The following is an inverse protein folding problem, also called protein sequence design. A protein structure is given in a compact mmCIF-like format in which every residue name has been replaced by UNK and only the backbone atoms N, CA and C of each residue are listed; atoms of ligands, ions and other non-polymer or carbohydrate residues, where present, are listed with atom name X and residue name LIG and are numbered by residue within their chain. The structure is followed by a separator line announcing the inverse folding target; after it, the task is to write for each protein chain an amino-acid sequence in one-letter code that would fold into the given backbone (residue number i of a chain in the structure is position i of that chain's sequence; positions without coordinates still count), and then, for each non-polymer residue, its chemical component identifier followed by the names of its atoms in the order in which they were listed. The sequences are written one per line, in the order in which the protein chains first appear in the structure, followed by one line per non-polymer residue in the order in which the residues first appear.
data_IF_280971412002
#
_entry.id   IF_280971412002
#
_cell.length_a   1.000
_cell.length_b   1.000
_cell.length_c   1.000
_cell.angle_alpha   90.00
_cell.angle_beta   90.00
_cell.angle_gamma   90.00
#
_symmetry.space_group_name_H-M   'P 1'
#
loop_
_entity.id
_entity.type
_entity.pdbx_description
1 polymer ?
#
# COMPACT_ATOMS: atom_id res chain seq x y z
N UNK A 1 19.84 44.89 39.01
CA UNK A 1 20.06 43.54 39.20
C UNK A 1 18.73 42.52 37.70
N UNK A 2 17.75 43.55 37.97
CA UNK A 2 16.93 42.75 37.21
C UNK A 2 16.86 43.56 35.22
N UNK A 3 17.45 44.49 34.88
CA UNK A 3 17.42 44.64 33.45
C UNK A 3 18.84 43.92 32.72
N UNK A 4 19.67 43.25 33.56
CA UNK A 4 20.63 42.19 32.76
C UNK A 4 20.08 41.05 32.47
N UNK A 5 19.15 40.33 33.11
CA UNK A 5 18.88 39.27 32.85
C UNK A 5 17.56 39.34 31.78
N UNK A 6 17.34 40.26 31.46
CA UNK A 6 16.18 40.33 30.23
C UNK A 6 17.38 40.39 29.46
N UNK A 7 18.11 41.26 29.43
CA UNK A 7 19.09 41.19 28.10
C UNK A 7 19.65 40.21 27.70
N UNK A 8 19.85 38.88 28.91
CA UNK A 8 20.80 37.81 28.43
C UNK A 8 19.35 36.82 28.24
N UNK A 9 18.42 37.25 28.10
CA UNK A 9 17.25 36.47 27.76
C UNK A 9 16.83 36.84 26.45
N UNK A 10 16.43 38.25 25.72
CA UNK A 10 16.77 38.45 24.45
C UNK A 10 17.78 38.08 23.57
N UNK A 11 18.89 38.18 24.06
CA UNK A 11 20.32 38.22 23.05
C UNK A 11 20.29 36.40 22.97
N UNK A 12 19.62 35.42 23.98
CA UNK A 12 19.57 34.16 23.50
C UNK A 12 18.75 33.66 22.90
N UNK A 13 17.41 34.43 23.11
CA UNK A 13 16.19 34.36 21.78
C UNK A 13 16.65 35.18 20.71
N UNK A 14 17.67 36.03 20.51
CA UNK A 14 18.22 36.06 18.78
C UNK A 14 18.80 35.81 18.60
N UNK A 15 19.70 35.14 19.32
CA UNK A 15 20.94 33.69 18.98
C UNK A 15 20.21 32.71 18.50
N UNK A 16 19.11 32.09 19.39
CA UNK A 16 18.31 31.05 18.65
C UNK A 16 17.70 31.29 17.54
N UNK A 17 17.08 32.47 17.12
CA UNK A 17 16.49 32.93 15.85
C UNK A 17 17.44 32.82 14.63
N UNK A 18 18.79 32.90 14.90
CA UNK A 18 19.93 33.38 14.08
C UNK A 18 21.00 31.68 14.03
N UNK A 19 20.58 30.90 14.64
CA UNK A 19 20.93 29.66 14.43
C UNK A 19 20.87 28.67 13.53
N UNK A 20 19.92 28.77 13.19
CA UNK A 20 19.37 28.16 11.75
C UNK A 20 20.00 28.85 10.51
N UNK A 21 20.33 29.68 10.35
CA UNK A 21 20.95 30.94 9.38
C UNK A 21 22.25 30.58 9.09
N UNK A 22 23.24 29.40 9.73
CA UNK A 22 24.47 29.41 9.75
C UNK A 22 24.99 28.03 9.27
N UNK A 23 23.76 27.26 9.28
CA UNK A 23 23.88 26.03 8.55
C UNK A 23 23.75 25.91 6.98
N UNK A 24 24.68 24.46 6.09
CA UNK A 24 24.72 24.76 5.06
C UNK A 24 23.61 25.00 4.15
N UNK A 25 23.37 25.02 3.18
CA UNK A 25 21.66 25.01 2.48
C UNK A 25 21.28 23.55 2.44
N UNK A 26 22.44 22.71 2.47
CA UNK A 26 21.95 20.89 2.54
C UNK A 26 21.47 20.52 3.46
N UNK A 27 22.24 21.37 4.47
CA UNK A 27 22.04 20.36 5.94
C UNK A 27 20.72 20.83 6.61
N UNK A 28 20.13 22.74 6.05
CA UNK A 28 18.66 23.03 6.52
C UNK A 28 17.86 21.99 5.61
N UNK A 29 18.05 21.73 4.63
CA UNK A 29 16.87 21.11 4.10
C UNK A 29 16.96 19.82 4.29
N UNK A 30 18.41 18.85 4.87
CA UNK A 30 17.44 17.59 5.19
C UNK A 30 17.31 18.27 6.87
N UNK A 31 17.44 18.54 7.52
CA UNK A 31 16.54 19.23 9.01
C UNK A 31 14.78 18.91 8.76
N UNK A 32 14.95 20.13 7.38
CA UNK A 32 13.19 20.52 7.31
C UNK A 32 12.89 19.18 6.76
N UNK A 33 13.02 18.14 6.14
CA UNK A 33 12.83 16.83 5.99
C UNK A 33 12.73 16.24 6.69
N UNK A 34 13.63 16.06 7.64
CA UNK A 34 13.19 15.59 9.32
C UNK A 34 12.06 16.01 9.60
N UNK A 35 11.90 16.92 9.87
CA UNK A 35 10.79 17.86 10.89
C UNK A 35 9.74 17.56 9.72
N UNK A 36 9.39 17.36 8.19
CA UNK A 36 8.43 17.10 7.71
C UNK A 36 7.83 15.58 8.44
N UNK A 37 8.75 14.51 8.28
CA UNK A 37 8.80 13.30 8.95
C UNK A 37 7.89 13.34 9.94
N UNK A 38 8.41 13.46 10.94
CA UNK A 38 7.62 13.71 12.00
C UNK A 38 6.29 13.89 13.00
N UNK A 39 6.59 15.34 12.24
CA UNK A 39 4.90 16.15 11.79
C UNK A 39 3.90 15.01 11.12
N UNK A 40 4.33 14.28 10.09
CA UNK A 40 3.47 13.56 9.21
C UNK A 40 3.14 12.31 10.30
N UNK A 41 4.33 11.95 10.67
CA UNK A 41 4.11 10.58 12.23
C UNK A 41 3.00 10.77 13.16
N UNK A 42 2.84 12.04 13.47
CA UNK A 42 2.32 12.89 14.76
C UNK A 42 0.88 12.89 14.31
N UNK A 43 0.71 13.89 13.64
CA UNK A 43 -0.62 14.32 12.64
C UNK A 43 -1.28 13.77 11.99
N UNK A 44 -0.63 12.58 11.29
CA UNK A 44 -1.30 11.96 10.12
C UNK A 44 -1.76 13.25 8.81
N UNK A 45 -1.53 14.00 9.11
CA UNK A 45 -1.54 15.09 7.88
C UNK A 45 0.35 15.99 7.75
N UNK A 46 0.05 16.42 6.14
CA UNK A 46 1.08 17.14 5.77
C UNK A 46 1.03 19.05 6.24
N UNK A 47 2.61 19.14 6.73
CA UNK A 47 2.42 20.57 6.67
C UNK A 47 2.68 21.60 5.44
N UNK A 48 1.42 22.24 5.00
CA UNK A 48 1.72 22.35 3.27
C UNK A 48 2.07 23.50 2.93
N UNK A 49 2.42 24.71 4.08
CA UNK A 49 3.39 25.35 4.37
C UNK A 49 5.10 24.66 4.47
N UNK A 50 5.48 24.10 5.28
CA UNK A 50 6.55 23.64 5.15
C UNK A 50 7.37 22.56 3.95
N UNK A 51 6.37 21.81 3.38
CA UNK A 51 6.44 21.13 1.80
C UNK A 51 6.72 22.43 0.86
N UNK A 52 5.87 23.79 0.96
CA UNK A 52 6.21 24.39 -0.24
C UNK A 52 7.96 25.41 0.07
N UNK A 53 8.25 25.45 1.69
CA UNK A 53 9.38 25.54 2.22
C UNK A 53 10.60 24.64 1.98
N UNK A 54 10.44 23.87 1.93
CA UNK A 54 11.03 23.03 1.42
C UNK A 54 11.39 22.86 0.18
N UNK A 55 10.58 22.57 -0.77
CA UNK A 55 10.01 22.84 -2.07
C UNK A 55 11.51 23.99 -2.65
N UNK A 56 11.25 25.27 -1.90
CA UNK A 56 11.56 26.25 -2.60
C UNK A 56 13.12 26.46 -1.84
N UNK A 57 13.34 26.00 -0.99
CA UNK A 57 14.64 25.89 -0.10
C UNK A 57 15.27 24.82 -1.59
N UNK A 58 15.08 23.79 -2.24
CA UNK A 58 15.32 22.57 -2.79
C UNK A 58 15.85 23.53 -3.59
N UNK A 59 15.06 24.41 -4.49
CA UNK A 59 15.28 25.02 -5.61
C UNK A 59 15.90 26.20 -5.70
N UNK A 60 16.29 27.11 -4.97
CA UNK A 60 17.68 27.64 -4.58
C UNK A 60 18.88 27.54 -4.41
N UNK A 61 18.79 25.98 -4.45
CA UNK A 61 20.15 25.27 -4.27
C UNK A 61 20.56 24.71 -5.48
N UNK A 62 19.65 25.07 -6.68
CA UNK A 62 19.76 25.15 -8.35
C UNK A 62 20.56 23.98 -8.61
N UNK A 63 20.45 22.68 -7.69
CA UNK A 63 20.23 21.62 -8.59
C UNK A 63 19.10 20.65 -8.96
N UNK A 64 18.91 20.39 -9.88
CA UNK A 64 17.56 19.75 -10.77
C UNK A 64 17.13 18.15 -9.78
N UNK A 65 18.28 17.45 -9.58
CA UNK A 65 18.56 16.00 -9.20
C UNK A 65 18.25 15.88 -7.41
N UNK A 66 18.44 17.12 -6.77
CA UNK A 66 18.02 17.24 -5.66
C UNK A 66 16.68 17.96 -5.28
N UNK A 67 16.13 18.85 -6.70
CA UNK A 67 14.58 19.16 -6.38
C UNK A 67 13.90 18.20 -6.28
N UNK A 68 13.96 17.16 -7.61
CA UNK A 68 13.46 15.97 -8.07
C UNK A 68 13.67 14.99 -7.24
N UNK A 69 14.44 15.03 -5.80
CA UNK A 69 14.33 14.18 -4.97
C UNK A 69 13.64 14.61 -3.42
N UNK A 70 13.69 16.24 -3.69
CA UNK A 70 12.86 16.53 -2.50
C UNK A 70 11.25 16.30 -2.69
N UNK A 71 11.27 16.38 -4.13
CA UNK A 71 9.60 16.55 -4.63
C UNK A 71 8.88 15.36 -4.56
N UNK A 72 9.72 14.04 -5.01
CA UNK A 72 9.57 12.74 -4.36
C UNK A 72 9.37 12.55 -3.45
N UNK A 73 10.05 12.60 -2.13
CA UNK A 73 9.87 12.40 -0.72
C UNK A 73 8.90 13.07 -0.24
N UNK A 74 8.31 14.51 -0.68
CA UNK A 74 6.62 15.30 -0.57
C UNK A 74 5.82 14.24 -1.11
N UNK A 75 6.33 13.89 -2.34
CA UNK A 75 4.82 13.13 -3.19
C UNK A 75 5.03 12.13 -2.77
N UNK A 76 5.68 10.95 -2.11
CA UNK A 76 5.35 9.38 -1.60
C UNK A 76 5.15 9.91 -0.14
N UNK A 77 4.48 11.27 0.54
CA UNK A 77 3.95 11.37 1.78
C UNK A 77 2.66 11.50 1.55
N UNK A 78 2.16 12.56 0.19
CA UNK A 78 0.80 12.77 -0.26
C UNK A 78 0.34 11.58 -0.36
N UNK A 79 0.93 10.76 -1.27
CA UNK A 79 0.26 9.39 -1.79
C UNK A 79 -0.25 8.20 -0.42
N UNK A 80 1.00 8.44 0.76
CA UNK A 80 0.59 7.55 1.98
C UNK A 80 -0.66 8.15 3.00
N UNK A 81 -1.08 9.48 2.57
CA UNK A 81 -1.70 10.36 2.89
C UNK A 81 -3.63 10.09 2.14
N UNK A 82 -3.37 9.80 1.11
CA UNK A 82 -4.35 9.67 0.13
C UNK A 82 -4.44 10.88 -0.68
N UNK A 83 -3.63 11.45 -0.42
CA UNK A 83 -4.22 13.14 -0.81
C UNK A 83 -3.73 13.31 -2.40
N UNK A 84 -5.15 13.09 -3.63
CA UNK A 84 -4.69 12.08 -4.66
C UNK A 84 -4.31 13.89 -5.20
N UNK A 85 -4.58 15.19 -4.58
CA UNK A 85 -4.79 16.45 -5.49
C UNK A 85 -3.30 16.63 -5.61
N UNK A 86 -2.80 16.79 -3.97
CA UNK A 86 -1.51 17.44 -3.97
C UNK A 86 -0.52 16.66 -4.76
N UNK A 87 -0.95 15.13 -4.05
CA UNK A 87 0.32 14.25 -5.00
C UNK A 87 0.37 14.43 -6.57
N UNK A 88 -0.96 14.59 -7.06
CA UNK A 88 -0.69 15.21 -8.82
C UNK A 88 -0.04 16.25 -9.07
N UNK A 89 -0.80 17.66 -8.09
CA UNK A 89 0.05 18.36 -8.88
C UNK A 89 1.47 18.76 -8.76
N UNK A 90 2.01 17.52 -7.44
CA UNK A 90 3.50 17.55 -7.53
C UNK A 90 4.28 16.38 -8.58
N UNK A 91 2.81 15.37 -8.69
CA UNK A 91 3.98 14.57 -10.09
C UNK A 91 4.13 15.48 -11.16
N UNK A 92 2.76 16.38 -11.36
CA UNK A 92 3.11 17.67 -12.87
C UNK A 92 4.11 18.57 -12.82
N UNK A 93 4.51 19.03 -11.46
CA UNK A 93 5.62 19.76 -11.10
C UNK A 93 6.64 19.15 -11.47
N UNK A 94 7.22 17.48 -11.32
CA UNK A 94 8.31 16.70 -11.16
C UNK A 94 8.55 16.36 -12.52
N UNK A 95 7.27 16.20 -13.95
CA UNK A 95 7.00 15.27 -14.58
C UNK A 95 8.71 15.99 -15.96
N UNK A 96 8.23 17.87 -15.86
CA UNK A 96 9.40 18.13 -16.98
C UNK A 96 11.05 18.03 -16.19
N UNK A 97 11.31 17.65 -15.38
CA UNK A 97 12.83 17.12 -14.51
C UNK A 97 12.72 15.72 -14.91
N UNK A 98 12.14 15.30 -14.58
CA UNK A 98 11.90 13.71 -14.54
C UNK A 98 12.52 13.32 -16.21
N UNK A 99 11.63 13.51 -16.77
CA UNK A 99 11.75 13.73 -18.38
C UNK A 99 13.37 14.18 -18.99
N UNK A 100 13.71 15.23 -18.62
CA UNK A 100 14.92 16.10 -18.91
C UNK A 100 16.15 14.68 -18.32
N UNK A 101 16.10 14.36 -17.03
CA UNK A 101 17.14 13.78 -16.45
C UNK A 101 17.00 11.82 -16.98
N UNK A 102 15.73 11.82 -17.89
CA UNK A 102 15.60 10.14 -17.72
C UNK A 102 15.17 9.57 -16.46
N UNK A 103 14.80 9.96 -15.63
CA UNK A 103 14.47 9.34 -14.01
C UNK A 103 13.64 8.27 -14.55
N UNK A 104 14.37 7.29 -13.45
CA UNK A 104 13.43 5.79 -13.42
C UNK A 104 12.29 5.97 -12.66
N UNK A 105 12.10 6.59 -11.95
CA UNK A 105 10.97 6.97 -10.71
C UNK A 105 9.92 6.92 -11.73
N UNK A 106 9.99 7.79 -12.66
CA UNK A 106 8.92 8.37 -13.63
C UNK A 106 7.59 7.85 -13.70
N UNK A 107 8.08 6.43 -14.52
CA UNK A 107 7.29 5.17 -14.71
C UNK A 107 6.45 5.00 -12.95
N UNK A 108 6.71 4.82 -11.91
CA UNK A 108 6.63 4.02 -10.99
C UNK A 108 5.76 5.19 -10.01
N UNK A 109 5.70 6.68 -10.46
CA UNK A 109 5.13 7.69 -9.76
C UNK A 109 3.74 7.65 -10.68
N UNK A 110 3.34 7.57 -11.79
CA UNK A 110 2.37 7.37 -12.51
C UNK A 110 1.55 6.27 -11.75
N UNK A 111 2.35 5.01 -11.95
CA UNK A 111 1.34 3.89 -11.33
C UNK A 111 1.23 3.87 -9.77
N UNK A 112 1.77 4.83 -8.84
CA UNK A 112 1.03 4.81 -7.08
C UNK A 112 -0.05 6.00 -7.80
N UNK A 113 -0.44 6.39 -8.84
CA UNK A 113 -1.53 7.81 -9.26
C UNK A 113 -2.54 6.49 -9.21
N UNK A 114 -2.14 5.27 -10.11
CA UNK A 114 -2.99 4.51 -10.45
C UNK A 114 -3.74 3.64 -9.19
N UNK A 115 -2.80 3.34 -8.09
CA UNK A 115 -3.35 2.68 -6.69
C UNK A 115 -3.84 3.84 -6.10
N UNK A 116 -3.61 4.70 -5.94
CA UNK A 116 -4.33 6.12 -5.20
C UNK A 116 -5.81 5.88 -5.58
N UNK A 117 -5.97 6.35 -7.03
CA UNK A 117 -7.35 5.85 -7.29
C UNK A 117 -7.93 4.84 -7.07
N UNK A 118 -7.54 3.45 -7.67
CA UNK A 118 -7.91 2.43 -7.28
C UNK A 118 -8.54 2.26 -5.70
N UNK A 119 -7.61 2.59 -4.21
CA UNK A 119 -7.72 2.38 -3.27
C UNK A 119 -9.47 3.00 -3.12
N UNK A 120 -9.38 4.47 -4.07
CA UNK A 120 -10.45 5.43 -3.37
C UNK A 120 -11.76 4.81 -4.47
N UNK A 121 -11.48 3.42 -4.88
CA UNK A 121 -12.58 3.13 -5.69
C UNK A 121 -12.96 3.77 -6.80
N UNK A 122 -12.12 4.22 -7.83
CA UNK A 122 -12.47 5.02 -9.01
C UNK A 122 -11.61 4.55 -10.44
N UNK A 123 -12.36 3.59 -11.17
CA UNK A 123 -12.15 3.04 -11.88
C UNK A 123 -11.21 3.46 -12.92
N UNK A 124 -12.33 4.62 -13.32
CA UNK A 124 -12.16 5.30 -14.51
C UNK A 124 -10.62 6.43 -14.44
N UNK A 125 -10.36 6.48 -13.25
CA UNK A 125 -9.31 7.48 -13.21
C UNK A 125 -7.81 6.44 -13.18
N UNK A 126 -8.23 4.99 -12.02
CA UNK A 126 -7.41 4.18 -11.82
C UNK A 126 -7.10 3.83 -13.20
N UNK A 127 -7.52 3.11 -14.66
CA UNK A 127 -7.30 2.81 -15.78
C UNK A 127 -6.50 4.08 -16.65
N UNK A 128 -7.15 5.28 -16.58
CA UNK A 128 -6.69 6.66 -16.98
C UNK A 128 -5.15 6.49 -16.57
N UNK A 129 -5.07 6.43 -15.18
CA UNK A 129 -3.33 6.42 -14.72
C UNK A 129 -2.89 6.10 -14.90
N UNK A 130 -2.98 4.24 -15.12
CA UNK A 130 -2.42 3.02 -16.19
C UNK A 130 -2.04 3.30 -17.59
N UNK A 131 -2.88 3.73 -18.06
CA UNK A 131 -2.86 4.55 -19.60
C UNK A 131 -1.72 5.51 -20.14
N UNK A 132 -1.89 6.34 -18.80
CA UNK A 132 -0.38 7.31 -18.62
C UNK A 132 0.65 7.00 -18.49
N UNK A 133 0.87 5.64 -17.33
CA UNK A 133 2.21 5.01 -17.03
C UNK A 133 2.86 4.48 -18.11
N UNK A 134 2.26 3.95 -18.92
CA UNK A 134 2.29 3.39 -20.66
C UNK A 134 3.58 3.80 -21.13
N UNK A 135 3.53 5.15 -21.09
CA UNK A 135 3.92 6.16 -21.97
C UNK A 135 5.53 5.68 -21.41
N UNK A 136 5.65 5.51 -20.20
CA UNK A 136 7.18 5.60 -19.90
C UNK A 136 7.36 3.89 -19.20
N UNK A 137 6.26 2.64 -19.76
CA UNK A 137 6.50 1.53 -19.90
C UNK A 137 8.05 0.69 -20.39
N UNK A 138 8.31 1.63 -21.21
CA UNK A 138 10.18 1.47 -21.84
C UNK A 138 11.11 1.84 -21.27
N UNK A 139 10.98 1.99 -19.37
CA UNK A 139 11.83 2.27 -18.32
C UNK A 139 11.65 0.69 -17.88
N UNK A 140 10.82 0.07 -17.39
CA UNK A 140 10.81 -1.24 -16.91
C UNK A 140 9.33 -1.68 -17.61
N UNK A 141 9.12 -2.72 -18.84
CA UNK A 141 7.89 -3.17 -19.23
C UNK A 141 7.34 -4.27 -18.12
N UNK A 142 8.07 -4.95 -17.40
CA UNK A 142 8.32 -6.10 -16.62
C UNK A 142 6.96 -5.21 -15.45
N UNK A 143 7.38 -4.42 -14.73
CA UNK A 143 7.14 -3.73 -13.42
C UNK A 143 5.39 -2.99 -13.86
N UNK A 144 5.67 -2.60 -15.08
CA UNK A 144 4.47 -2.02 -15.41
C UNK A 144 3.34 -2.92 -15.58
N UNK A 145 3.32 -4.02 -16.32
CA UNK A 145 2.48 -5.53 -16.16
C UNK A 145 2.21 -5.81 -15.02
N UNK A 146 3.23 -5.82 -14.06
CA UNK A 146 2.66 -6.19 -12.68
C UNK A 146 1.88 -4.99 -11.91
N UNK A 147 2.41 -4.29 -12.27
CA UNK A 147 2.05 -2.86 -11.42
C UNK A 147 0.21 -2.65 -11.41
N UNK A 148 0.35 -2.68 -12.91
CA UNK A 148 -1.09 -2.40 -13.74
C UNK A 148 -2.03 -3.22 -13.17
N UNK A 149 -1.54 -4.73 -13.62
CA UNK A 149 -2.34 -5.99 -12.75
C UNK A 149 -2.89 -5.60 -11.90
N UNK A 150 -2.20 -5.28 -10.51
CA UNK A 150 -2.27 -5.05 -9.12
C UNK A 150 -3.38 -4.06 -8.95
N UNK A 151 -3.24 -2.81 -9.69
CA UNK A 151 -4.13 -1.76 -9.38
C UNK A 151 -5.55 -1.92 -10.15
N UNK A 152 -5.48 -2.61 -11.11
CA UNK A 152 -6.79 -3.15 -11.80
C UNK A 152 -7.58 -4.01 -10.71
N UNK A 153 -6.86 -5.25 -10.36
CA UNK A 153 -7.26 -6.23 -9.26
C UNK A 153 -8.14 -5.37 -8.36
N UNK A 154 -7.11 -4.18 -7.44
CA UNK A 154 -7.52 -3.60 -6.43
C UNK A 154 -8.83 -2.75 -7.02
N UNK A 155 -8.86 -2.26 -8.00
CA UNK A 155 -10.23 -1.31 -8.53
C UNK A 155 -11.42 -2.13 -8.82
N UNK A 156 -11.15 -3.33 -8.97
CA UNK A 156 -12.37 -4.23 -9.34
C UNK A 156 -11.92 -4.78 -10.74
N UNK A 157 -11.02 -4.21 -11.44
CA UNK A 157 -11.61 -3.96 -13.04
C UNK A 157 -10.99 -5.28 -13.26
N UNK A 158 -11.29 -6.69 -12.89
CA UNK A 158 -10.77 -8.31 -13.21
C UNK A 158 -10.21 -8.59 -14.73
N UNK A 159 -11.12 -8.25 -15.41
CA UNK A 159 -10.95 -8.13 -17.07
C UNK A 159 -9.37 -8.07 -17.24
N UNK A 160 -9.17 -7.01 -16.89
CA UNK A 160 -7.97 -6.32 -17.52
C UNK A 160 -6.52 -6.70 -16.58
N UNK A 161 -7.27 -7.02 -15.24
CA UNK A 161 -6.39 -7.42 -13.95
C UNK A 161 -5.54 -8.54 -14.67
N UNK A 162 -6.68 -9.54 -15.21
CA UNK A 162 -6.09 -10.48 -15.73
C UNK A 162 -5.35 -10.35 -16.69
N UNK A 163 -5.29 -9.67 -18.06
CA UNK A 163 -4.65 -9.47 -19.34
C UNK A 163 -3.28 -9.04 -18.61
N UNK A 164 -3.02 -8.27 -17.70
CA UNK A 164 -1.69 -7.70 -17.13
C UNK A 164 -0.87 -8.62 -16.86
N UNK A 165 -2.20 -9.31 -15.97
CA UNK A 165 -1.49 -10.36 -15.03
C UNK A 165 -0.76 -11.81 -16.11
N UNK A 166 -1.03 -11.93 -17.23
CA UNK A 166 -1.24 -12.63 -18.37
C UNK A 166 0.23 -12.37 -18.95
N UNK A 167 0.39 -10.92 -19.67
CA UNK A 167 1.23 -10.37 -19.90
C UNK A 167 2.63 -10.34 -19.02
N UNK A 168 2.27 -9.88 -17.79
CA UNK A 168 3.42 -10.22 -17.33
C UNK A 168 4.01 -11.57 -16.86
N UNK A 169 3.44 -12.32 -16.86
CA UNK A 169 4.02 -13.79 -16.74
C UNK A 169 4.68 -14.20 -17.72
N UNK A 170 4.45 -13.83 -18.81
CA UNK A 170 4.98 -14.29 -20.11
C UNK A 170 6.62 -13.69 -20.33
N UNK A 171 6.58 -12.98 -19.34
CA UNK A 171 8.12 -12.30 -19.13
C UNK A 171 8.78 -12.65 -18.13
N UNK A 172 8.28 -13.45 -16.91
CA UNK A 172 8.73 -13.78 -15.78
C UNK A 172 10.19 -15.06 -16.12
N UNK A 173 11.79 -14.40 -15.90
CA UNK A 173 12.49 -15.69 -15.96
C UNK A 173 12.06 -16.54 -14.80
N UNK A 174 11.40 -16.06 -13.60
CA UNK A 174 11.64 -17.34 -12.30
C UNK A 174 10.63 -18.01 -12.07
N UNK A 175 10.38 -18.74 -11.79
CA UNK A 175 9.18 -20.12 -11.61
C UNK A 175 8.78 -19.97 -9.75
N UNK A 176 9.01 -18.98 -9.09
CA UNK A 176 8.41 -18.65 -7.93
C UNK A 176 7.24 -17.71 -8.05
N UNK A 177 6.47 -18.44 -6.90
CA UNK A 177 5.72 -17.55 -7.03
C UNK A 177 5.49 -16.42 -6.61
N UNK A 178 4.34 -15.13 -7.49
CA UNK A 178 5.14 -13.71 -7.33
C UNK A 178 3.73 -13.01 -7.68
N UNK A 179 3.50 -11.69 -7.47
CA UNK A 179 2.46 -11.12 -7.53
C UNK A 179 1.46 -11.44 -8.35
N UNK A 180 1.99 -11.19 -10.33
CA UNK A 180 1.40 -11.85 -11.45
C UNK A 180 0.45 -13.04 -11.11
N UNK A 181 0.71 -14.01 -10.34
CA UNK A 181 0.17 -15.65 -9.92
C UNK A 181 -1.15 -15.21 -9.17
N UNK A 182 -0.79 -15.04 -8.16
CA UNK A 182 -1.65 -13.89 -7.18
C UNK A 182 -2.92 -13.67 -7.46
N UNK A 183 -3.03 -12.40 -8.62
CA UNK A 183 -3.32 -11.72 -9.46
C UNK A 183 -4.01 -12.35 -10.30
N UNK A 184 -3.98 -13.82 -10.88
CA UNK A 184 -4.19 -14.14 -11.83
C UNK A 184 -5.31 -14.77 -11.38
N UNK A 185 -4.78 -15.71 -10.07
CA UNK A 185 -5.69 -16.73 -9.58
C UNK A 185 -6.99 -16.03 -9.11
N UNK A 186 -7.17 -14.84 -8.23
CA UNK A 186 -7.50 -13.87 -7.58
C UNK A 186 -8.82 -13.39 -9.08
N UNK A 187 -8.28 -12.77 -9.96
CA UNK A 187 -8.99 -12.28 -10.80
C UNK A 187 -9.73 -13.33 -11.91
N UNK A 188 -9.45 -14.85 -11.85
CA UNK A 188 -10.02 -15.71 -12.60
C UNK A 188 -11.21 -16.04 -11.61
N UNK A 189 -11.36 -15.92 -10.38
CA UNK A 189 -12.48 -16.50 -9.58
C UNK A 189 -13.48 -15.53 -9.38
N UNK A 190 -13.06 -13.93 -9.94
CA UNK A 190 -14.32 -12.79 -9.65
C UNK A 190 -14.88 -12.67 -10.85
N UNK A 191 -14.12 -13.26 -12.30
CA UNK A 191 -14.54 -13.09 -13.83
C UNK A 191 -15.93 -14.30 -13.61
N UNK A 192 -15.46 -15.69 -12.60
CA UNK A 192 -16.52 -16.55 -12.67
C UNK A 192 -16.17 -18.09 -13.35
N UNK A 193 -14.74 -17.96 -13.62
CA UNK A 193 -14.08 -18.94 -14.70
C UNK A 193 -13.38 -20.01 -13.32
N UNK A 194 -14.90 -20.61 -12.66
CA UNK A 194 -14.38 -21.41 -11.38
C UNK A 194 -13.29 -22.90 -11.45
N UNK A 195 -13.43 -23.11 -12.85
CA UNK A 195 -12.07 -24.58 -12.94
C UNK A 195 -11.08 -24.25 -13.19
N UNK A 196 -10.58 -23.15 -13.92
CA UNK A 196 -9.17 -22.61 -13.98
C UNK A 196 -8.92 -21.72 -12.78
N UNK A 197 -9.70 -21.42 -11.71
CA UNK A 197 -9.46 -20.11 -11.08
C UNK A 197 -9.20 -21.36 -9.78
N UNK A 198 -9.79 -22.79 -9.70
CA UNK A 198 -9.42 -23.19 -8.51
C UNK A 198 -8.45 -24.03 -8.77
N UNK A 199 -7.84 -24.50 -10.07
CA UNK A 199 -6.28 -25.15 -10.28
C UNK A 199 -5.91 -23.99 -9.89
N UNK A 200 -5.20 -22.84 -10.59
CA UNK A 200 -4.63 -21.39 -10.29
C UNK A 200 -4.47 -21.36 -8.75
N UNK A 201 -5.56 -21.30 -8.18
CA UNK A 201 -5.00 -21.26 -6.26
C UNK A 201 -4.92 -21.99 -5.85
N UNK A 202 -5.29 -23.22 -5.68
CA UNK A 202 -4.41 -24.57 -5.50
C UNK A 202 -3.10 -24.81 -5.61
N UNK A 203 -2.51 -24.73 -6.95
CA UNK A 203 -0.83 -24.60 -6.95
C UNK A 203 -0.55 -23.05 -6.35
N UNK A 204 -0.84 -22.35 -6.26
CA UNK A 204 -0.58 -20.75 -5.53
C UNK A 204 -0.58 -20.98 -4.08
N UNK A 205 -1.22 -21.71 -3.62
CA UNK A 205 -1.28 -21.24 -2.28
C UNK A 205 -0.69 -22.85 -1.94
N UNK A 206 -0.30 -23.96 -2.55
CA UNK A 206 0.69 -24.93 -2.13
C UNK A 206 2.11 -24.30 -2.12
N UNK A 207 2.30 -24.00 -3.18
CA UNK A 207 3.88 -23.14 -3.81
C UNK A 207 4.05 -21.95 -2.16
N UNK A 208 3.16 -21.06 -1.82
CA UNK A 208 3.21 -20.28 -0.49
C UNK A 208 3.66 -21.04 0.47
N UNK A 209 3.18 -22.17 0.84
CA UNK A 209 3.09 -23.11 2.41
C UNK A 209 4.39 -23.38 2.02
N UNK A 210 4.78 -23.86 0.95
CA UNK A 210 5.97 -25.36 0.76
C UNK A 210 7.22 -23.64 1.13
N UNK A 211 7.07 -22.93 0.21
CA UNK A 211 8.16 -21.81 0.50
C UNK A 211 8.17 -20.90 2.27
N UNK A 212 6.90 -21.04 2.42
CA UNK A 212 6.57 -20.38 4.26
C UNK A 212 7.70 -21.39 5.34
N UNK A 213 7.38 -22.54 4.69
CA UNK A 213 7.98 -23.92 5.51
C UNK A 213 9.62 -24.17 5.40
N UNK A 214 10.38 -23.80 3.81
CA UNK A 214 11.39 -24.11 3.58
C UNK A 214 12.11 -22.97 4.64
N UNK A 215 11.26 -21.58 4.34
CA UNK A 215 12.00 -20.24 5.00
C UNK A 215 11.91 -19.82 6.27
N UNK A 216 10.75 -20.75 7.01
CA UNK A 216 10.70 -20.16 8.52
C UNK A 216 9.84 -19.27 8.32
N UNK A 217 8.77 -18.75 7.29
CA UNK A 217 8.40 -17.64 7.55
C UNK A 217 6.60 -17.75 7.55
N UNK A 218 6.51 -16.81 8.96
CA UNK A 218 5.32 -17.44 9.33
C UNK A 218 3.82 -15.68 9.21
N UNK A 219 4.26 -15.30 8.15
CA UNK A 219 3.62 -13.93 7.61
C UNK A 219 3.61 -14.07 5.91
N UNK A 220 2.23 -12.92 5.88
CA UNK A 220 1.58 -13.36 4.53
C UNK A 220 1.57 -11.88 3.94
N UNK A 221 1.76 -11.32 2.60
CA UNK A 221 0.92 -10.50 1.99
C UNK A 221 -0.76 -10.51 1.96
N UNK A 222 -0.55 -8.96 1.64
CA UNK A 222 -2.00 -8.50 1.32
C UNK A 222 -2.44 -9.39 0.21
N UNK A 223 -2.19 -9.93 -1.18
CA UNK A 223 -2.43 -10.15 -2.35
C UNK A 223 -2.24 -12.02 -1.64
N UNK A 224 -1.76 -12.67 -0.77
CA UNK A 224 -1.61 -13.52 -0.30
C UNK A 224 -2.68 -14.10 0.54
N UNK A 225 -3.23 -13.01 1.64
CA UNK A 225 -4.47 -13.27 2.42
C UNK A 225 -5.53 -12.96 1.38
N UNK A 226 -5.89 -12.37 0.41
CA UNK A 226 -6.74 -12.06 -0.15
C UNK A 226 -7.43 -13.56 -1.25
N UNK A 227 -5.98 -14.19 -1.52
CA UNK A 227 -6.20 -15.93 -2.18
C UNK A 227 -7.09 -16.66 -1.34
N UNK A 228 -6.08 -16.54 0.31
CA UNK A 228 -6.51 -17.93 0.86
C UNK A 228 -7.89 -17.65 0.68
N UNK A 229 -8.37 -16.31 1.17
CA UNK A 229 -9.76 -15.85 1.49
C UNK A 229 -10.75 -16.25 0.30
N UNK A 230 -10.54 -15.96 -1.26
CA UNK A 230 -11.22 -16.17 -2.41
C UNK A 230 -11.33 -17.94 -2.09
N UNK A 231 -10.37 -18.37 -1.84
CA UNK A 231 -10.25 -20.45 -2.06
C UNK A 231 -11.49 -20.62 -1.00
N UNK A 232 -10.90 -20.08 0.51
CA UNK A 232 -12.23 -20.67 1.50
C UNK A 232 -13.82 -19.98 1.00
N UNK A 233 -13.81 -19.08 0.19
CA UNK A 233 -15.42 -18.84 -0.06
C UNK A 233 -15.09 -19.90 -0.90
N UNK A 234 -14.96 -20.23 -1.96
CA UNK A 234 -15.09 -20.99 -3.72
C UNK A 234 -15.12 -22.31 -2.45
N UNK A 235 -14.09 -23.08 -1.40
CA UNK A 235 -14.84 -24.50 -0.81
C UNK A 235 -15.69 -24.35 -0.15
N UNK A 236 -16.74 -22.77 0.73
CA UNK A 236 -17.62 -23.20 1.22
C UNK A 236 -19.28 -23.09 -0.01
N UNK A 237 -18.51 -22.50 -1.41
CA UNK A 237 -19.58 -22.78 -2.19
C UNK A 237 -19.99 -23.99 -2.80
N UNK A 238 -19.20 -24.88 -2.38
CA UNK A 238 -19.10 -26.13 -2.93
C UNK A 238 -19.09 -27.13 -1.78
N UNK A 239 -19.86 -26.57 -0.49
CA UNK A 239 -20.30 -27.52 0.82
C UNK A 239 -19.22 -28.07 1.24
N UNK A 240 -17.63 -27.62 1.39
CA UNK A 240 -16.15 -27.98 1.62
C UNK A 240 -16.08 -27.21 3.05
N UNK A 241 -16.94 -27.14 4.09
CA UNK A 241 -16.87 -26.62 5.02
C UNK A 241 -15.87 -27.07 5.86
N UNK A 242 -15.44 -27.75 6.30
CA UNK A 242 -13.95 -28.77 6.85
C UNK A 242 -13.20 -27.75 6.06
N UNK A 243 -13.03 -28.42 4.93
CA UNK A 243 -11.33 -27.75 4.44
C UNK A 243 -11.19 -25.81 4.42
N UNK A 244 -12.46 -25.63 4.05
CA UNK A 244 -12.43 -23.93 3.96
C UNK A 244 -12.50 -23.61 5.88
N UNK A 245 -12.58 -24.56 6.80
CA UNK A 245 -12.26 -24.10 8.20
C UNK A 245 -10.94 -24.30 8.20
N UNK A 246 -10.13 -25.47 7.74
CA UNK A 246 -9.06 -25.48 7.64
C UNK A 246 -7.94 -24.28 7.70
N UNK A 247 -8.45 -23.72 6.11
CA UNK A 247 -7.90 -22.16 5.60
C UNK A 247 -7.73 -21.42 6.31
N UNK A 248 -9.29 -20.82 6.88
CA UNK A 248 -9.37 -19.81 7.62
C UNK A 248 -8.63 -20.00 8.93
N UNK A 249 -8.96 -21.00 9.71
CA UNK A 249 -8.03 -20.83 11.15
C UNK A 249 -6.44 -20.93 10.73
N UNK A 250 -5.94 -21.22 9.57
CA UNK A 250 -4.60 -21.33 9.08
C UNK A 250 -3.89 -19.30 9.02
N UNK A 251 -5.34 -18.45 8.06
CA UNK A 251 -5.03 -17.40 8.09
C UNK A 251 -5.41 -16.33 9.53
N UNK A 252 -6.12 -17.20 10.42
CA UNK A 252 -6.51 -16.70 11.67
C UNK A 252 -5.29 -16.52 12.81
N UNK A 253 -4.51 -17.28 12.01
CA UNK A 253 -2.44 -17.31 12.72
C UNK A 253 -1.70 -16.53 12.20
N UNK A 254 -1.70 -16.53 11.22
CA UNK A 254 -0.91 -15.46 10.66
C UNK A 254 -0.67 -14.19 10.46
N UNK A 255 0.33 -13.48 10.78
CA UNK A 255 1.07 -12.10 10.80
C UNK A 255 0.51 -11.49 9.57
N UNK A 256 0.80 -10.14 9.15
CA UNK A 256 0.89 -9.91 8.08
C UNK A 256 2.18 -9.05 7.89
N UNK A 257 2.80 -9.36 6.68
CA UNK A 257 3.94 -8.82 6.45
C UNK A 257 4.18 -7.12 6.11
N UNK A 258 3.82 -6.32 7.28
CA UNK A 258 4.16 -5.14 7.22
C UNK A 258 5.03 -4.35 6.06
N UNK A 259 6.18 -5.63 5.69
CA UNK A 259 7.25 -4.51 4.52
C UNK A 259 6.71 -4.76 3.07
N UNK A 260 5.90 -5.45 2.80
CA UNK A 260 5.72 -5.28 1.03
C UNK A 260 5.25 -4.40 0.61
N UNK A 261 4.31 -3.35 0.54
CA UNK A 261 3.35 -2.29 0.43
C UNK A 261 3.43 -1.54 0.87
N UNK A 262 4.18 -0.48 1.40
CA UNK A 262 4.06 0.75 1.95
C UNK A 262 2.71 1.87 1.50
N UNK A 263 2.98 1.02 0.24
CA UNK A 263 0.91 1.68 -0.23
C UNK A 263 -0.27 1.50 0.07
N UNK A 264 -0.33 0.20 0.30
CA UNK A 264 -1.51 -0.50 1.47
C UNK A 264 -1.46 -0.59 2.87
N UNK A 265 -0.84 0.32 3.29
CA UNK A 265 -1.07 0.75 4.87
C UNK A 265 -2.55 0.88 5.32
N UNK A 266 -3.29 0.51 4.87
CA UNK A 266 -4.60 0.97 5.93
C UNK A 266 -4.78 0.28 7.17
N UNK A 267 -3.98 0.64 7.92
CA UNK A 267 -4.21 -0.33 9.29
C UNK A 267 -6.12 -0.71 9.36
N UNK A 268 -6.74 -0.35 8.87
CA UNK A 268 -8.23 -0.14 8.80
C UNK A 268 -8.56 -1.30 7.57
N UNK A 269 -7.71 -1.68 7.24
CA UNK A 269 -7.89 -2.99 6.24
C UNK A 269 -7.70 -4.33 6.81
N UNK A 270 -6.88 -4.20 7.72
CA UNK A 270 -6.21 -5.48 8.93
C UNK A 270 -7.11 -5.80 9.19
N UNK A 271 -7.66 -4.80 10.30
CA UNK A 271 -8.90 -4.80 10.96
C UNK A 271 -10.12 -5.21 10.59
N UNK A 272 -10.11 -4.91 9.32
CA UNK A 272 -11.91 -5.47 8.55
C UNK A 272 -11.49 -6.86 7.98
N UNK A 273 -10.41 -7.28 7.89
CA UNK A 273 -9.75 -8.67 7.21
C UNK A 273 -10.16 -9.74 8.46
N UNK A 274 -9.55 -9.41 9.77
CA UNK A 274 -10.20 -10.26 10.91
C UNK A 274 -11.36 -10.41 11.36
N UNK A 275 -12.36 -8.72 11.52
CA UNK A 275 -13.60 -9.21 11.25
C UNK A 275 -14.40 -10.10 10.14
N UNK A 276 -13.85 -9.97 9.20
CA UNK A 276 -13.80 -10.68 7.70
C UNK A 276 -13.88 -12.84 8.51
N UNK A 277 -12.26 -12.49 8.41
CA UNK A 277 -12.07 -14.41 8.92
C UNK A 277 -12.95 -14.79 10.31
N UNK A 278 -13.03 -14.06 11.25
CA UNK A 278 -13.90 -14.42 12.21
C UNK A 278 -15.32 -14.70 12.06
N UNK A 279 -15.71 -13.95 10.95
CA UNK A 279 -17.38 -14.17 10.58
C UNK A 279 -17.26 -15.67 9.76
N UNK A 280 -16.46 -15.47 8.76
CA UNK A 280 -16.67 -16.86 7.84
C UNK A 280 -15.87 -18.12 8.69
N UNK A 281 -15.34 -18.15 9.72
CA UNK A 281 -14.89 -18.86 10.80
C UNK A 281 -16.16 -19.41 11.49
N UNK A 282 -17.13 -18.47 12.10
CA UNK A 282 -18.61 -18.94 12.71
C UNK A 282 -19.26 -19.41 11.74
N UNK A 283 -19.68 -18.98 10.32
CA UNK A 283 -20.10 -19.79 9.82
C UNK A 283 -19.51 -21.17 9.22
N UNK A 284 -18.41 -21.55 9.15
CA UNK A 284 -17.91 -22.63 8.67
C UNK A 284 -18.22 -23.60 10.30
N UNK A 285 -17.89 -23.30 10.91
CA UNK A 285 -18.13 -23.74 12.43
C UNK A 285 -19.31 -24.29 12.89
N UNK A 286 -20.71 -22.97 12.19
CA UNK A 286 -21.90 -23.71 12.05
C UNK A 286 -22.02 -24.53 11.33
N UNK A 287 -21.57 -24.75 9.99
CA UNK A 287 -22.33 -25.69 8.96
C UNK A 287 -20.96 -26.64 9.29
N UNK A 288 -20.43 -26.98 9.91
CA UNK A 288 -19.96 -27.88 10.74
C UNK A 288 -20.30 -28.64 11.73
N UNK A 289 -21.66 -28.45 12.69
CA UNK A 289 -21.91 -29.00 13.89
C UNK A 289 -21.64 -27.72 14.88
N UNK A 290 -20.53 -27.21 15.43
CA UNK A 290 -19.19 -27.11 16.19
C UNK A 290 -20.04 -25.59 16.58
N UNK A 291 -21.37 -25.36 17.41
CA UNK A 291 -22.22 -24.14 17.33
C UNK A 291 -21.13 -23.51 18.79
N UNK A 292 -20.99 -24.15 19.68
CA UNK A 292 -20.10 -23.34 20.43
C UNK A 292 -18.67 -22.14 20.02
N UNK A 293 -18.48 -23.24 19.14
CA UNK A 293 -16.92 -22.25 18.38
C UNK A 293 -17.52 -21.13 17.51
N UNK A 294 -19.30 -21.47 16.71
CA UNK A 294 -19.44 -20.52 15.93
C UNK A 294 -20.11 -19.02 16.72
N UNK A 295 -20.53 -19.68 17.92
CA UNK A 295 -21.00 -18.56 18.40
C UNK A 295 -19.65 -17.58 18.72
N UNK A 296 -18.98 -18.22 19.67
CA UNK A 296 -17.88 -17.39 20.26
C UNK A 296 -16.56 -16.84 18.71
N UNK A 297 -16.45 -17.35 17.43
CA UNK A 297 -16.37 -16.46 16.57
C UNK A 297 -17.04 -15.22 16.14
N UNK A 298 -17.98 -15.52 16.30
CA UNK A 298 -19.27 -14.81 16.13
C UNK A 298 -19.52 -13.37 16.72
N UNK A 299 -19.52 -13.43 18.54
CA UNK A 299 -19.28 -12.54 19.19
C UNK A 299 -17.29 -12.23 18.98
N UNK A 300 -16.55 -12.56 18.97
CA UNK A 300 -15.56 -12.28 18.75
C UNK A 300 -15.42 -11.03 17.22
N UNK A 301 -15.70 -11.34 15.57
CA UNK A 301 -16.51 -10.66 14.83
C UNK A 301 -17.03 -8.92 15.56
N UNK A 302 -17.96 -9.40 16.27
CA UNK A 302 -18.78 -8.05 16.84
C UNK A 302 -17.80 -7.20 17.87
N UNK A 303 -16.80 -8.10 18.59
CA UNK A 303 -16.32 -6.70 19.17
C UNK A 303 -15.25 -6.59 18.49
N UNK A 304 -14.41 -7.00 17.42
CA UNK A 304 -13.49 -6.52 16.44
C UNK A 304 -13.74 -5.15 15.61
N UNK A 305 -15.18 -5.50 15.06
CA UNK A 305 -16.03 -4.10 14.30
C UNK A 305 -15.98 -2.91 15.18
N UNK A 306 -16.80 -3.62 16.44
CA UNK A 306 -17.08 -2.45 17.15
C UNK A 306 -15.71 -1.26 18.21
N UNK A 307 -14.68 -2.57 18.42
CA UNK A 307 -13.53 -1.74 17.93
C UNK A 307 -12.90 -0.69 17.29
N UNK A 308 -12.83 -1.12 15.87
CA UNK A 308 -12.58 -0.71 14.66
C UNK A 308 -13.05 0.48 14.71
N UNK A 309 -14.57 0.82 14.72
CA UNK A 309 -15.58 1.87 14.53
C UNK A 309 -15.44 2.89 15.53
N UNK A 310 -14.40 2.79 16.59
CA UNK A 310 -14.11 3.71 17.94
C UNK A 310 -12.64 4.53 17.52
N UNK A 311 -12.02 3.34 16.45
CA UNK A 311 -10.93 3.78 16.38
C UNK A 311 -11.40 5.37 15.14
N UNK A 312 -11.96 4.89 14.38
CA UNK A 312 -12.37 5.34 12.88
C UNK A 312 -12.84 6.98 13.85
N UNK A 313 -13.58 7.02 14.76
CA UNK A 313 -14.18 8.09 15.60
C UNK A 313 -13.20 8.60 16.25
N UNK A 314 -12.06 8.85 16.41
CA UNK A 314 -11.00 9.74 17.01
C UNK A 314 -9.64 9.53 16.21
#
# INVERSE_FOLDING_TARGET
MKTSILYIFLLSVLYACDSHSLLPPKQQLDQQIAQLNDYSLLSGRLNDQLCEEIETHAQEIGNDSLLLATRQIIYTRYCRLQDTAHARMLLDRMKPYAIRIKDKHLLMNHLRMAFLHAQTRQPAECERWINEARKYAYINPQNWYITAANACLECGLYPQALIYADSALVNLKYKVISSPHLVKAIALSRTGKTAEAEEWTKRCITDIRHFQAKHQIHTISYLQYQLFMEYAVSLRKHGKNKEALSVLEELDRVSFNNVATPLLRNKDNIEEYKVRVARMLSECYYATGNQSEAIQQANRADSLQSHYAQEQMN
#
